data_IF_242191208093
#
_entry.id   IF_242191208093
#
_cell.length_a   1.000
_cell.length_b   1.000
_cell.length_c   1.000
_cell.angle_alpha   90.00
_cell.angle_beta   90.00
_cell.angle_gamma   90.00
#
_symmetry.space_group_name_H-M   'P 1'
#
loop_
_entity.id
_entity.type
_entity.pdbx_description
1 polymer ?
#
# COMPACT_ATOMS: atom_id res chain seq x y z
N UNK A 1 1.31 23.93 -5.87
CA UNK A 1 0.93 24.10 -6.82
C UNK A 1 2.42 23.16 -7.96
N UNK A 2 3.25 22.49 -6.88
CA UNK A 2 4.17 20.86 -7.35
C UNK A 2 3.52 19.94 -6.95
N UNK A 3 2.33 19.71 -6.60
CA UNK A 3 1.66 18.05 -6.42
C UNK A 3 1.21 17.68 -7.45
N UNK A 4 0.52 18.72 -8.78
CA UNK A 4 0.57 17.88 -10.00
C UNK A 4 1.58 17.86 -11.36
N UNK A 5 2.43 17.90 -10.90
CA UNK A 5 3.60 17.45 -11.89
C UNK A 5 3.81 15.98 -11.79
N UNK A 6 3.22 15.43 -10.98
CA UNK A 6 3.99 13.51 -10.37
C UNK A 6 2.21 12.91 -10.43
N UNK A 7 1.17 13.47 -10.84
CA UNK A 7 0.10 12.97 -11.12
C UNK A 7 -0.33 12.74 -12.16
N UNK A 8 0.49 12.95 -13.55
CA UNK A 8 -0.01 13.58 -14.64
C UNK A 8 0.45 12.81 -15.97
N UNK A 9 1.31 11.70 -15.59
CA UNK A 9 1.81 10.85 -16.77
C UNK A 9 0.41 9.95 -16.86
N UNK A 10 0.43 10.21 -18.28
CA UNK A 10 -0.69 8.95 -19.31
C UNK A 10 -1.04 7.90 -18.72
N UNK A 11 -1.83 7.39 -18.26
CA UNK A 11 -1.54 5.99 -18.30
C UNK A 11 -1.53 4.91 -19.70
N UNK A 12 -2.14 5.54 -20.68
CA UNK A 12 -1.51 5.07 -21.74
C UNK A 12 -0.08 4.86 -21.88
N UNK A 13 0.72 5.93 -21.91
CA UNK A 13 1.65 6.15 -21.74
C UNK A 13 3.07 4.90 -20.82
N UNK A 14 2.53 5.10 -20.04
CA UNK A 14 2.75 3.64 -18.81
C UNK A 14 2.56 2.59 -19.28
N UNK A 15 1.58 2.51 -19.78
CA UNK A 15 0.80 0.85 -20.46
C UNK A 15 1.67 0.57 -21.52
N UNK A 16 2.44 1.90 -22.72
CA UNK A 16 3.31 1.64 -23.42
C UNK A 16 4.37 1.43 -22.81
N UNK A 17 4.71 1.63 -21.83
CA UNK A 17 6.24 1.72 -21.37
C UNK A 17 6.01 0.08 -20.87
N UNK A 18 5.29 -0.06 -20.00
CA UNK A 18 5.19 -1.69 -20.00
C UNK A 18 5.50 -2.69 -21.29
N UNK A 19 4.66 -2.32 -22.39
CA UNK A 19 4.64 -3.33 -23.34
C UNK A 19 6.15 -3.20 -24.06
N UNK A 20 6.60 -1.89 -24.13
CA UNK A 20 8.15 -2.11 -24.64
C UNK A 20 8.80 -2.39 -23.77
N UNK A 21 8.80 -2.76 -22.42
CA UNK A 21 10.31 -3.17 -21.62
C UNK A 21 10.25 -4.94 -22.56
N UNK A 22 11.79 -4.72 -22.07
CA UNK A 22 12.41 -5.71 -22.92
C UNK A 22 12.10 -7.06 -22.83
N UNK A 23 12.07 -8.30 -23.26
CA UNK A 23 11.48 -9.33 -22.94
C UNK A 23 13.08 -9.94 -21.92
N UNK A 24 12.98 -10.35 -20.68
CA UNK A 24 14.16 -10.74 -20.07
C UNK A 24 14.23 -12.20 -20.23
N UNK A 25 15.40 -12.54 -20.75
CA UNK A 25 15.79 -14.18 -20.90
C UNK A 25 15.27 -14.89 -19.97
N UNK A 26 14.77 -16.50 -20.30
CA UNK A 26 14.14 -17.62 -19.63
C UNK A 26 15.20 -18.03 -18.72
N UNK A 27 15.43 -17.59 -17.84
CA UNK A 27 16.52 -18.03 -16.71
C UNK A 27 16.32 -17.40 -14.80
N UNK A 28 15.18 -16.46 -14.89
CA UNK A 28 15.71 -15.97 -13.79
C UNK A 28 14.27 -15.99 -13.28
N UNK A 29 14.11 -15.78 -11.72
CA UNK A 29 12.63 -16.59 -10.88
C UNK A 29 11.93 -14.70 -10.97
N UNK A 30 10.36 -14.84 -11.64
CA UNK A 30 9.77 -13.86 -11.95
C UNK A 30 8.97 -13.93 -11.07
N UNK A 31 8.58 -12.92 -10.23
CA UNK A 31 7.22 -12.48 -9.60
C UNK A 31 5.81 -12.41 -10.33
N UNK A 32 5.06 -13.05 -10.57
CA UNK A 32 4.00 -12.98 -11.24
C UNK A 32 2.59 -13.23 -9.81
N UNK A 33 1.07 -12.85 -9.85
CA UNK A 33 0.01 -12.86 -8.91
C UNK A 33 0.05 -14.55 -9.63
N UNK A 34 -0.21 -15.48 -8.58
CA UNK A 34 -0.69 -16.71 -8.64
C UNK A 34 -2.31 -16.41 -7.95
N UNK A 35 -3.15 -17.39 -8.77
CA UNK A 35 -4.30 -16.97 -8.37
C UNK A 35 -4.41 -17.74 -7.16
N UNK A 36 -5.40 -17.47 -6.01
CA UNK A 36 -6.17 -17.38 -4.39
C UNK A 36 -6.75 -18.22 -4.30
N UNK A 37 -6.89 -18.80 -3.09
CA UNK A 37 -7.66 -20.66 -2.82
C UNK A 37 -9.27 -19.42 -1.96
N UNK A 38 -9.93 -20.51 -1.39
CA UNK A 38 -11.12 -20.03 -0.61
C UNK A 38 -10.40 -19.62 0.59
N UNK A 39 -9.44 -20.80 0.98
CA UNK A 39 -9.35 -21.16 2.38
C UNK A 39 -8.08 -19.97 2.56
N UNK A 40 -7.27 -19.40 1.48
CA UNK A 40 -6.49 -17.92 1.35
C UNK A 40 -7.28 -16.85 1.88
N UNK A 41 -8.23 -16.63 1.45
CA UNK A 41 -9.30 -15.67 1.47
C UNK A 41 -9.68 -15.49 2.66
N UNK A 42 -10.18 -17.21 3.13
CA UNK A 42 -10.96 -16.78 4.37
C UNK A 42 -10.21 -16.19 5.67
N UNK A 43 -8.63 -17.11 5.45
CA UNK A 43 -7.92 -16.71 6.94
C UNK A 43 -7.65 -14.95 6.73
N UNK A 44 -7.85 -14.76 5.75
CA UNK A 44 -7.01 -13.01 5.70
C UNK A 44 -8.69 -12.02 6.18
N UNK A 45 -9.80 -12.82 5.74
CA UNK A 45 -10.28 -11.99 6.34
C UNK A 45 -10.80 -12.16 8.16
N UNK A 46 -10.66 -13.61 8.25
CA UNK A 46 -11.35 -14.16 9.79
C UNK A 46 -9.40 -12.81 10.75
N UNK A 47 -8.32 -12.71 10.37
CA UNK A 47 -7.30 -12.19 10.23
C UNK A 47 -7.27 -10.47 10.43
N UNK A 48 -8.30 -9.77 9.82
CA UNK A 48 -8.73 -8.35 9.92
C UNK A 48 -9.35 -8.29 10.93
N UNK A 49 -9.25 -6.87 11.78
CA UNK A 49 -9.31 -6.39 12.67
C UNK A 49 -10.48 -5.89 13.10
N UNK A 50 -11.49 -6.45 13.55
CA UNK A 50 -13.05 -6.07 13.67
C UNK A 50 -13.21 -4.16 13.87
N UNK A 51 -12.47 -4.04 14.60
CA UNK A 51 -12.37 -2.37 15.34
C UNK A 51 -12.03 -1.20 13.89
N UNK A 52 -11.67 -1.93 12.72
CA UNK A 52 -11.46 -0.64 12.23
C UNK A 52 -12.52 0.30 11.45
N UNK A 53 -12.21 1.45 11.20
CA UNK A 53 -13.12 2.49 10.60
C UNK A 53 -13.74 1.72 9.05
N UNK A 54 -14.75 2.20 8.99
CA UNK A 54 -15.55 1.55 7.16
C UNK A 54 -15.03 2.24 6.18
N UNK A 55 -14.84 1.99 5.13
CA UNK A 55 -14.86 2.68 3.76
C UNK A 55 -16.15 3.67 3.52
N UNK A 56 -16.00 4.11 2.13
CA UNK A 56 -17.13 4.62 1.80
C UNK A 56 -18.78 3.96 1.68
N UNK A 57 -18.55 2.69 1.61
CA UNK A 57 -19.49 1.87 1.30
C UNK A 57 -20.22 0.90 3.26
N UNK A 58 -19.58 1.85 3.42
CA UNK A 58 -20.33 1.85 5.20
C UNK A 58 -19.77 0.53 5.89
N UNK A 59 -19.44 -0.50 5.11
CA UNK A 59 -19.64 -1.96 5.56
C UNK A 59 -18.54 -2.18 6.32
N UNK A 60 -18.91 -2.74 8.11
CA UNK A 60 -18.25 -2.56 9.00
C UNK A 60 -17.19 -4.45 8.82
N UNK A 61 -15.78 -4.12 9.24
CA UNK A 61 -15.46 -5.07 9.03
C UNK A 61 -15.78 -6.60 9.88
N UNK A 62 -16.40 -6.09 11.13
CA UNK A 62 -17.29 -7.13 12.16
C UNK A 62 -18.26 -8.32 11.22
N UNK A 63 -18.71 -7.19 9.95
CA UNK A 63 -20.20 -8.02 9.65
C UNK A 63 -19.31 -8.61 8.44
N UNK A 64 -18.31 -8.29 7.81
CA UNK A 64 -17.44 -8.92 6.75
C UNK A 64 -16.51 -10.48 7.67
N UNK A 65 -16.46 -10.45 8.62
CA UNK A 65 -15.97 -11.34 9.66
C UNK A 65 -16.92 -12.72 10.01
N UNK A 66 -18.16 -11.92 9.93
CA UNK A 66 -19.67 -12.57 10.64
C UNK A 66 -19.91 -13.87 9.31
N UNK A 67 -19.98 -13.12 7.80
CA UNK A 67 -20.23 -13.80 6.52
C UNK A 67 -19.05 -14.38 6.73
N UNK A 68 -17.85 -14.43 7.10
CA UNK A 68 -16.76 -15.19 6.19
C UNK A 68 -16.70 -16.30 5.11
N UNK A 69 -17.57 -17.05 5.52
CA UNK A 69 -17.38 -18.44 5.45
C UNK A 69 -18.22 -18.76 3.97
N UNK A 70 -19.22 -17.47 3.91
CA UNK A 70 -20.06 -17.81 2.79
C UNK A 70 -19.34 -17.03 1.68
N UNK A 71 -19.01 -15.77 2.02
CA UNK A 71 -17.98 -14.66 1.18
C UNK A 71 -16.84 -15.21 0.81
N UNK A 72 -16.47 -16.09 1.29
CA UNK A 72 -15.26 -16.32 0.99
C UNK A 72 -14.83 -17.18 -0.34
N UNK A 73 -15.87 -17.74 -1.18
CA UNK A 73 -15.81 -18.14 -2.55
C UNK A 73 -16.25 -17.38 -3.51
N UNK A 74 -17.53 -16.60 -3.05
CA UNK A 74 -17.57 -15.39 -3.89
C UNK A 74 -16.44 -14.61 -4.50
N UNK A 75 -15.74 -14.28 -3.39
CA UNK A 75 -14.98 -13.24 -3.20
C UNK A 75 -13.41 -13.58 -3.95
N UNK A 76 -13.26 -15.39 -3.94
CA UNK A 76 -12.15 -15.70 -4.45
C UNK A 76 -12.52 -16.10 -6.05
N UNK A 77 -13.40 -16.01 -6.69
CA UNK A 77 -13.41 -15.91 -7.53
C UNK A 77 -13.61 -14.42 -8.60
N UNK A 78 -14.24 -13.11 -7.61
CA UNK A 78 -13.74 -12.16 -8.21
C UNK A 78 -12.24 -11.61 -8.36
N UNK A 79 -11.61 -12.06 -6.96
CA UNK A 79 -10.16 -11.90 -6.72
C UNK A 79 -9.70 -12.63 -8.12
N UNK A 80 -9.55 -13.53 -8.61
CA UNK A 80 -9.16 -14.66 -9.54
C UNK A 80 -9.25 -13.83 -10.64
N UNK A 81 -10.14 -13.46 -10.92
CA UNK A 81 -10.58 -12.24 -11.98
C UNK A 81 -9.98 -11.75 -12.27
N UNK A 82 -9.98 -11.02 -11.25
CA UNK A 82 -9.17 -9.76 -11.36
C UNK A 82 -7.47 -10.15 -11.61
N UNK A 83 -7.11 -10.92 -11.00
CA UNK A 83 -5.46 -11.33 -11.45
C UNK A 83 -5.27 -11.88 -12.77
N UNK A 84 -6.47 -12.73 -13.48
CA UNK A 84 -6.07 -13.03 -14.48
C UNK A 84 -6.26 -11.57 -16.11
N UNK A 85 -6.99 -10.56 -15.29
CA UNK A 85 -7.15 -9.65 -16.32
C UNK A 85 -6.50 -8.36 -15.97
N UNK A 86 -5.01 -8.38 -15.33
CA UNK A 86 -4.56 -7.74 -14.95
C UNK A 86 -5.36 -6.83 -14.17
N UNK A 87 -6.63 -6.71 -13.41
CA UNK A 87 -7.18 -5.82 -13.17
C UNK A 87 -7.65 -5.42 -11.77
N UNK A 88 -7.70 -4.27 -10.79
CA UNK A 88 -8.03 -3.80 -9.97
C UNK A 88 -9.44 -3.27 -10.07
N UNK A 89 -10.27 -3.27 -8.78
CA UNK A 89 -11.89 -2.73 -9.00
C UNK A 89 -11.94 -1.58 -8.82
N UNK A 90 -12.46 -0.73 -9.90
CA UNK A 90 -12.87 1.09 -9.62
C UNK A 90 -13.43 1.33 -8.16
N UNK A 91 -14.32 0.27 -8.11
CA UNK A 91 -15.01 0.61 -6.24
C UNK A 91 -14.51 0.77 -5.72
N UNK A 92 -13.02 -0.35 -5.77
CA UNK A 92 -12.30 -0.41 -4.05
C UNK A 92 -11.03 0.35 -4.13
N UNK A 93 -11.45 1.47 -4.91
CA UNK A 93 -10.40 2.63 -5.39
C UNK A 93 -10.64 3.79 -4.71
N UNK A 94 -11.59 3.83 -4.14
CA UNK A 94 -12.27 4.43 -3.16
C UNK A 94 -12.14 5.10 -1.78
N UNK A 95 -11.47 6.04 -1.73
CA UNK A 95 -11.28 6.50 -0.30
C UNK A 95 -12.18 7.29 0.65
N UNK A 96 -12.43 7.02 2.00
CA UNK A 96 -12.81 7.97 2.75
C UNK A 96 -11.75 8.27 3.76
N UNK A 97 -11.51 9.79 3.29
CA UNK A 97 -10.50 10.36 4.42
C UNK A 97 -11.48 10.62 5.68
N UNK A 98 -10.61 10.76 6.82
CA UNK A 98 -10.48 10.88 8.04
C UNK A 98 -9.45 11.94 8.09
N UNK A 99 -9.15 12.95 8.54
CA UNK A 99 -8.51 13.97 9.20
C UNK A 99 -7.89 13.37 10.66
N UNK A 100 -6.93 13.13 10.93
CA UNK A 100 -6.66 12.70 12.32
C UNK A 100 -6.08 14.03 12.83
N UNK A 101 -5.94 14.41 14.28
CA UNK A 101 -5.45 15.41 15.12
C UNK A 101 -3.57 14.60 14.75
N UNK A 102 -2.65 15.64 14.47
CA UNK A 102 -1.55 15.41 15.00
C UNK A 102 -1.13 15.81 16.23
N UNK A 103 -1.70 16.82 17.30
CA UNK A 103 -1.60 17.68 18.31
C UNK A 103 -2.85 17.81 18.72
N UNK A 104 -3.18 18.07 19.91
CA UNK A 104 -4.34 18.90 21.23
C UNK A 104 -4.94 19.99 19.94
N UNK A 105 -5.90 20.01 19.46
CA UNK A 105 -6.36 20.97 19.10
C UNK A 105 -5.91 22.19 17.88
N UNK A 106 -5.70 21.09 16.90
CA UNK A 106 -5.40 21.10 15.52
C UNK A 106 -5.95 22.75 14.97
N UNK A 107 -5.54 23.79 14.50
CA UNK A 107 -5.71 25.28 14.01
C UNK A 107 -5.05 25.21 12.17
N UNK A 108 -4.66 24.61 12.09
CA UNK A 108 -4.20 24.42 10.37
C UNK A 108 -4.38 23.03 9.95
N UNK A 109 -4.59 22.97 8.77
CA UNK A 109 -4.57 21.59 7.82
C UNK A 109 -3.24 21.17 8.03
N UNK A 110 -2.10 21.63 8.03
CA UNK A 110 -0.92 20.62 8.19
C UNK A 110 -0.27 19.95 9.37
N UNK A 111 -1.67 19.79 10.67
CA UNK A 111 -1.66 19.95 11.86
C UNK A 111 -2.48 18.28 11.60
N UNK A 112 -3.12 18.11 10.96
CA UNK A 112 -4.31 16.99 10.50
C UNK A 112 -3.53 15.83 9.47
N UNK A 113 -3.26 14.68 9.82
CA UNK A 113 -3.17 13.54 9.32
C UNK A 113 -4.53 12.95 8.43
N UNK A 114 -4.44 13.33 7.00
CA UNK A 114 -5.64 12.58 6.16
C UNK A 114 -5.09 10.98 6.25
N UNK A 115 -6.66 10.69 7.08
CA UNK A 115 -6.16 8.85 6.95
C UNK A 115 -7.47 8.72 5.72
N UNK A 116 -6.31 7.94 4.82
CA UNK A 116 -7.26 7.42 3.94
C UNK A 116 -7.96 5.86 4.21
N UNK A 117 -9.50 5.70 4.34
CA UNK A 117 -9.81 4.49 4.71
C UNK A 117 -10.90 3.95 3.41
N UNK A 118 -10.23 2.62 3.42
CA UNK A 118 -10.64 1.94 1.96
C UNK A 118 -11.55 0.60 2.24
N UNK A 119 -12.73 0.20 1.34
CA UNK A 119 -13.47 -0.98 1.63
C UNK A 119 -13.06 -1.70 1.83
N UNK A 120 -13.37 -2.96 3.19
CA UNK A 120 -12.75 -4.26 3.95
C UNK A 120 -12.40 -4.77 2.16
N UNK A 121 -13.13 -5.09 1.64
CA UNK A 121 -12.93 -6.13 0.58
C UNK A 121 -11.77 -5.83 -0.28
N UNK A 122 -11.42 -4.10 -0.40
CA UNK A 122 -10.14 -3.98 -0.62
C UNK A 122 -8.99 -4.42 0.03
N UNK A 123 -9.00 -4.11 0.94
CA UNK A 123 -7.77 -4.43 2.27
C UNK A 123 -7.74 -6.13 2.27
N UNK A 124 -9.02 -6.97 2.31
CA UNK A 124 -8.90 -8.38 1.60
C UNK A 124 -7.70 -8.56 0.69
N UNK A 125 -8.05 -8.24 -0.53
CA UNK A 125 -7.61 -8.35 -1.86
C UNK A 125 -6.08 -7.90 -1.75
N UNK A 126 -5.91 -6.84 -1.32
CA UNK A 126 -4.35 -5.86 -1.04
C UNK A 126 -3.63 -6.78 -0.30
N UNK A 127 -4.28 -7.16 1.08
CA UNK A 127 -3.45 -8.45 1.84
C UNK A 127 -2.87 -9.60 1.33
N UNK A 128 -3.54 -10.23 0.20
CA UNK A 128 -3.68 -11.21 -0.64
C UNK A 128 -2.35 -11.11 -1.72
N UNK A 129 -2.24 -9.85 -1.74
CA UNK A 129 -0.98 -9.46 -3.09
C UNK A 129 0.03 -9.02 -2.17
N UNK A 130 0.02 -8.80 -1.05
CA UNK A 130 1.35 -8.02 -0.03
C UNK A 130 1.66 -9.26 0.42
N UNK A 131 0.93 -10.75 0.56
CA UNK A 131 1.57 -11.84 1.12
C UNK A 131 2.40 -12.63 -0.07
N UNK A 132 1.77 -12.67 -1.38
CA UNK A 132 2.84 -13.31 -2.10
C UNK A 132 3.65 -12.49 -3.07
N UNK A 133 3.73 -10.65 -2.89
CA UNK A 133 5.08 -9.95 -2.91
C UNK A 133 5.76 -10.08 -2.12
N UNK A 134 5.49 -10.22 -0.69
CA UNK A 134 6.65 -10.38 0.31
C UNK A 134 7.15 -12.03 0.68
N UNK A 135 6.46 -13.17 -0.20
CA UNK A 135 6.93 -14.21 -0.19
C UNK A 135 8.29 -14.35 -1.36
N UNK A 136 7.74 -13.58 -2.31
CA UNK A 136 8.73 -13.27 -3.68
C UNK A 136 9.96 -12.81 -3.13
N UNK A 137 10.09 -11.41 -2.33
CA UNK A 137 10.79 -10.32 -2.26
C UNK A 137 11.87 -11.05 -0.90
N UNK A 138 10.96 -12.09 -0.19
CA UNK A 138 12.25 -13.17 0.94
C UNK A 138 12.81 -13.49 0.08
N UNK A 139 12.46 -14.44 -0.23
CA UNK A 139 12.87 -16.08 -1.18
C UNK A 139 14.06 -15.13 -2.13
N UNK A 140 13.92 -14.24 -3.04
CA UNK A 140 14.71 -13.81 -3.97
C UNK A 140 15.99 -12.87 -2.85
N UNK A 141 15.60 -12.36 -1.82
CA UNK A 141 16.49 -11.92 -1.15
C UNK A 141 16.85 -10.25 -1.70
N UNK A 142 15.48 -9.83 -2.05
CA UNK A 142 15.65 -8.27 -2.48
C UNK A 142 15.36 -7.32 -2.00
N UNK A 143 15.63 -7.33 -0.32
CA UNK A 143 15.25 -6.70 0.84
C UNK A 143 16.56 -6.92 1.70
N UNK A 144 17.63 -6.23 1.58
CA UNK A 144 19.10 -6.22 2.50
C UNK A 144 18.58 -6.04 4.10
N UNK A 145 19.79 -6.89 4.59
CA UNK A 145 19.52 -6.86 5.70
C UNK A 145 19.57 -5.87 7.04
N UNK A 146 20.00 -4.71 6.51
CA UNK A 146 19.99 -3.94 6.94
C UNK A 146 18.51 -2.79 7.11
N UNK A 147 17.67 -3.34 6.04
CA UNK A 147 16.43 -3.06 5.78
C UNK A 147 15.62 -3.57 7.62
N UNK A 148 15.06 -2.69 8.37
CA UNK A 148 14.21 -3.07 9.50
C UNK A 148 12.46 -2.64 9.14
N UNK A 149 12.57 -1.72 8.14
CA UNK A 149 10.99 -1.16 8.36
C UNK A 149 10.67 -2.40 7.05
N UNK A 150 8.54 -1.93 7.06
CA UNK A 150 7.95 -2.55 6.41
C UNK A 150 8.18 -4.33 6.43
N UNK A 151 9.28 -4.86 7.57
CA UNK A 151 9.57 -6.45 7.63
C UNK A 151 8.89 -7.28 8.61
N UNK A 152 8.45 -8.39 8.50
CA UNK A 152 7.54 -8.92 9.65
C UNK A 152 8.74 -9.41 10.55
N UNK A 153 8.44 -9.41 12.00
CA UNK A 153 9.76 -9.42 13.07
C UNK A 153 10.72 -8.36 13.33
N UNK A 154 10.60 -7.68 12.45
CA UNK A 154 11.03 -6.45 12.70
C UNK A 154 10.62 -4.96 13.29
N UNK A 155 11.07 -4.14 14.29
CA UNK A 155 10.35 -3.21 14.92
C UNK A 155 11.57 -2.07 14.97
N UNK A 156 10.97 -0.88 15.38
CA UNK A 156 11.86 0.32 16.25
C UNK A 156 12.85 0.00 16.88
N UNK A 157 12.80 -1.07 17.64
CA UNK A 157 13.37 -1.54 18.81
C UNK A 157 14.37 -2.59 18.05
N UNK A 158 13.95 -2.98 17.24
CA UNK A 158 15.98 -4.48 16.62
C UNK A 158 15.79 -3.55 15.98
N UNK A 159 15.78 -2.70 15.36
CA UNK A 159 16.40 -1.08 15.00
C UNK A 159 17.80 -0.97 15.67
N UNK A 160 17.23 0.14 16.75
CA UNK A 160 18.19 0.89 17.50
C UNK A 160 18.94 -0.43 18.52
N UNK A 161 18.54 -1.51 18.54
CA UNK A 161 19.51 -2.55 19.08
C UNK A 161 20.73 -2.60 17.93
N UNK A 162 20.03 -3.05 16.55
CA UNK A 162 21.25 -2.94 15.96
C UNK A 162 22.49 -1.80 16.09
N UNK A 163 21.91 -0.57 15.84
CA UNK A 163 22.73 0.72 16.16
C UNK A 163 23.54 0.67 17.56
N UNK A 164 22.92 0.42 18.90
CA UNK A 164 23.85 0.64 19.38
C UNK A 164 24.79 0.18 19.60
N UNK A 165 24.60 -1.64 19.11
CA UNK A 165 26.03 -2.48 18.96
C UNK A 165 26.48 -2.02 17.96
N UNK A 166 26.41 -1.81 16.98
CA UNK A 166 27.32 -0.88 16.17
C UNK A 166 28.40 -0.09 17.15
N UNK A 167 27.70 1.08 17.49
CA UNK A 167 28.64 1.98 18.39
C UNK A 167 29.16 1.44 19.74
N UNK A 168 28.82 0.34 20.16
CA UNK A 168 29.55 -0.50 21.05
C UNK A 168 30.20 -1.17 20.69
N UNK A 169 30.48 -1.87 19.41
CA UNK A 169 31.41 -2.42 18.75
C UNK A 169 32.69 -1.50 18.44
N UNK A 170 32.61 -0.04 18.02
CA UNK A 170 33.38 0.81 17.23
C UNK A 170 34.13 1.48 18.73
N UNK A 171 33.40 1.44 20.18
CA UNK A 171 33.75 2.14 21.39
C UNK A 171 34.97 0.90 22.07
N UNK A 172 34.81 -0.61 21.84
CA UNK A 172 35.59 -0.86 21.99
C UNK A 172 36.88 -1.34 21.14
N UNK A 173 36.43 -1.00 19.74
CA UNK A 173 38.38 -0.42 18.84
C UNK A 173 38.81 0.71 18.81
N UNK A 174 38.37 1.83 19.94
CA UNK A 174 38.45 3.39 20.21
C UNK A 174 38.74 3.74 19.19
N UNK A 175 37.25 3.53 18.30
CA UNK A 175 36.51 4.10 16.75
C UNK A 175 35.41 5.73 17.58
N UNK A 176 36.29 6.28 16.56
CA UNK A 176 35.10 7.82 16.21
C UNK A 176 33.61 6.90 15.29
N UNK A 177 32.56 7.09 16.04
CA UNK A 177 31.29 6.79 15.08
C UNK A 177 30.84 8.01 14.70
N UNK A 178 30.75 8.63 13.63
CA UNK A 178 29.46 9.66 13.47
C UNK A 178 28.16 8.90 12.78
N UNK A 179 27.00 9.14 13.00
CA UNK A 179 25.67 8.88 12.75
C UNK A 179 25.00 9.90 12.11
N UNK A 180 24.34 9.88 10.69
CA UNK A 180 23.94 10.74 10.10
C UNK A 180 22.77 10.42 9.73
N UNK A 181 21.75 11.52 10.44
CA UNK A 181 20.00 10.85 10.45
C UNK A 181 19.62 11.52 9.41
N UNK A 182 18.95 11.05 8.04
CA UNK A 182 18.45 11.88 7.17
C UNK A 182 16.82 11.26 7.03
N UNK A 183 16.22 12.24 6.85
CA UNK A 183 14.17 12.08 6.64
C UNK A 183 14.03 13.17 5.38
N UNK A 184 13.03 11.97 4.69
CA UNK A 184 12.72 12.54 3.51
C UNK A 184 10.79 12.85 3.96
N UNK A 185 10.11 14.29 3.42
CA UNK A 185 9.39 14.76 3.81
C UNK A 185 8.32 14.72 2.41
N UNK A 186 7.34 13.58 2.96
CA UNK A 186 6.43 13.67 1.88
C UNK A 186 6.97 12.34 0.88
N UNK A 187 7.74 11.27 1.49
CA UNK A 187 8.27 10.12 0.54
C UNK A 187 7.72 9.12 -0.71
N UNK A 188 6.45 9.27 -0.33
CA UNK A 188 5.55 8.64 -0.80
C UNK A 188 4.40 9.26 -1.78
N UNK A 189 4.68 10.53 -1.55
CA UNK A 189 3.85 11.79 -2.57
C UNK A 189 4.73 11.66 -3.36
N UNK A 190 5.90 11.57 -3.79
CA UNK A 190 7.06 12.13 -4.25
C UNK A 190 7.46 10.95 -5.31
N UNK A 191 7.17 9.79 -5.84
CA UNK A 191 7.45 8.71 -6.24
C UNK A 191 6.92 8.55 -7.82
N UNK A 192 7.00 8.57 -8.44
CA UNK A 192 6.99 8.64 -10.08
C UNK A 192 6.33 7.32 -10.30
N UNK A 193 5.51 7.16 -11.26
CA UNK A 193 4.87 5.84 -11.16
C UNK A 193 5.71 5.33 -12.57
N UNK A 194 5.91 6.10 -12.99
CA UNK A 194 7.07 5.13 -14.24
C UNK A 194 8.47 4.33 -13.53
N UNK A 195 9.06 5.42 -12.77
CA UNK A 195 10.07 4.88 -12.02
C UNK A 195 10.02 3.53 -11.34
N UNK A 196 8.79 3.64 -10.73
CA UNK A 196 7.85 2.36 -9.86
C UNK A 196 8.32 1.24 -10.76
N UNK A 197 7.66 1.20 -11.89
CA UNK A 197 7.12 0.13 -12.95
C UNK A 197 8.73 -0.11 -13.00
N UNK A 198 9.74 0.85 -13.56
CA UNK A 198 10.83 0.08 -14.34
C UNK A 198 11.70 -0.46 -13.02
N UNK A 199 11.58 0.25 -12.02
CA UNK A 199 12.41 -0.32 -10.58
C UNK A 199 11.84 -1.85 -10.16
N UNK A 200 10.17 -2.52 -10.33
CA UNK A 200 9.86 -3.44 -10.07
C UNK A 200 10.43 -4.49 -11.35
N UNK A 201 10.37 -4.23 -12.44
CA UNK A 201 10.58 -5.02 -13.66
C UNK A 201 12.01 -5.00 -13.36
N UNK A 202 13.12 -4.34 -12.80
CA UNK A 202 14.32 -4.53 -12.83
C UNK A 202 14.88 -5.82 -11.61
N UNK A 203 13.64 -5.72 -10.45
CA UNK A 203 13.50 -6.55 -9.66
C UNK A 203 12.73 -8.07 -9.60
N UNK A 204 12.61 -7.95 -10.70
CA UNK A 204 11.99 -9.91 -11.50
C UNK A 204 10.32 -9.93 -11.91
N UNK A 205 10.10 -8.19 -11.23
CA UNK A 205 8.12 -8.66 -11.51
C UNK A 205 8.07 -8.86 -13.05
N UNK A 206 6.66 -9.62 -13.31
CA UNK A 206 6.43 -9.94 -14.30
C UNK A 206 5.69 -8.65 -14.97
N UNK A 207 5.10 -8.44 -16.60
CA UNK A 207 4.39 -7.62 -17.51
C UNK A 207 3.36 -7.75 -16.93
N UNK A 208 2.51 -8.83 -17.03
CA UNK A 208 1.12 -8.92 -16.23
C UNK A 208 0.60 -8.09 -15.04
N UNK A 209 1.69 -8.45 -14.00
CA UNK A 209 1.99 -8.12 -12.17
C UNK A 209 1.64 -6.64 -12.70
N UNK A 210 2.75 -5.99 -13.32
CA UNK A 210 3.22 -4.33 -13.76
C UNK A 210 1.89 -3.58 -14.48
N UNK A 211 0.65 -4.00 -15.47
CA UNK A 211 -0.01 -3.87 -16.03
C UNK A 211 -0.80 -4.04 -14.27
N UNK A 212 -1.04 -4.70 -13.49
CA UNK A 212 -2.10 -5.02 -12.12
C UNK A 212 -1.45 -4.00 -11.57
N UNK A 213 -0.50 -3.67 -11.19
CA UNK A 213 0.20 -2.81 -10.35
C UNK A 213 -0.28 -1.50 -11.01
N UNK A 214 -0.51 -1.04 -12.29
CA UNK A 214 -0.65 -0.40 -13.17
C UNK A 214 -1.97 0.47 -12.58
N UNK A 215 -2.88 -0.64 -12.94
CA UNK A 215 -3.93 -0.85 -12.69
C UNK A 215 -4.71 0.26 -11.18
N UNK A 216 -4.11 -1.27 -10.16
CA UNK A 216 -4.17 -0.78 -9.01
C UNK A 216 -3.92 0.89 -8.05
N UNK A 217 -2.86 1.24 -9.02
CA UNK A 217 -2.38 2.72 -8.64
C UNK A 217 -2.88 4.03 -9.06
N UNK A 218 -3.48 3.80 -10.61
CA UNK A 218 -4.36 4.54 -11.21
C UNK A 218 -5.74 4.85 -10.87
N UNK A 219 -6.58 5.65 -11.46
CA UNK A 219 -7.42 6.44 -11.03
C UNK A 219 -8.08 6.36 -9.64
N UNK A 220 -7.30 6.63 -8.76
CA UNK A 220 -7.92 6.19 -7.30
C UNK A 220 -8.43 7.78 -7.08
N UNK A 221 -9.55 7.82 -6.13
CA UNK A 221 -10.21 8.99 -5.30
C UNK A 221 -10.69 8.98 -4.09
N UNK A 222 -10.43 10.34 -3.85
CA UNK A 222 -10.92 10.17 -2.52
C UNK A 222 -11.65 11.52 -1.73
N UNK A 223 -12.77 11.02 -0.51
CA UNK A 223 -13.92 11.99 -0.43
C UNK A 223 -13.54 12.28 0.96
N UNK A 224 -13.75 13.54 1.34
CA UNK A 224 -13.29 14.04 2.74
C UNK A 224 -14.85 14.15 3.16
N UNK A 225 -14.96 13.22 4.16
CA UNK A 225 -16.62 13.64 4.90
C UNK A 225 -16.10 14.53 6.29
N UNK A 226 -16.71 15.72 6.28
CA UNK A 226 -16.33 16.84 7.58
C UNK A 226 -17.81 16.72 8.45
N UNK A 227 -17.43 16.29 9.38
CA UNK A 227 -18.77 16.64 10.21
C UNK A 227 -18.39 18.02 11.20
N UNK A 228 -19.45 19.18 10.60
CA UNK A 228 -19.55 20.26 10.76
C UNK A 228 -20.44 20.56 12.24
N UNK A 229 -20.15 20.89 13.34
CA UNK A 229 -20.83 20.26 14.58
C UNK A 229 -21.86 21.33 14.63
N UNK A 230 -22.94 20.93 13.88
CA UNK A 230 -24.24 21.48 14.45
C UNK A 230 -25.56 20.63 14.37
N UNK A 231 -26.38 20.06 14.22
CA UNK A 231 -27.33 19.05 13.99
C UNK A 231 -28.25 19.05 12.50
N UNK A 232 -27.32 20.48 11.50
CA UNK A 232 -27.99 20.16 10.13
C UNK A 232 -26.71 19.86 9.54
N UNK A 233 -26.66 18.13 8.68
CA UNK A 233 -26.05 17.69 8.02
C UNK A 233 -25.68 17.92 6.39
N UNK A 234 -24.83 19.09 6.38
CA UNK A 234 -24.54 19.33 5.29
C UNK A 234 -23.26 18.87 4.82
N UNK A 235 -23.49 17.49 3.96
CA UNK A 235 -22.46 16.51 3.65
C UNK A 235 -21.38 17.39 2.22
N UNK A 236 -20.49 17.97 2.63
CA UNK A 236 -19.60 18.57 1.73
C UNK A 236 -18.76 17.44 1.20
N UNK A 237 -19.03 16.73 0.19
CA UNK A 237 -18.38 15.65 -0.76
C UNK A 237 -17.24 16.59 -1.43
N UNK A 238 -16.05 16.64 -1.39
CA UNK A 238 -15.16 17.14 -2.06
C UNK A 238 -14.33 16.36 -2.51
N UNK A 239 -14.14 16.06 -4.13
CA UNK A 239 -13.09 14.97 -4.54
C UNK A 239 -12.08 15.34 -4.61
N UNK A 240 -10.82 15.13 -4.32
CA UNK A 240 -9.55 15.29 -4.44
C UNK A 240 -8.96 13.68 -5.09
N UNK A 241 -8.34 14.04 -6.03
CA UNK A 241 -7.32 12.54 -6.71
C UNK A 241 -6.13 12.90 -5.96
N UNK A 242 -5.75 12.17 -4.83
CA UNK A 242 -4.68 12.08 -4.76
C UNK A 242 -4.27 10.43 -4.93
N UNK A 243 -2.92 10.03 -5.32
CA UNK A 243 -2.06 8.59 -4.87
C UNK A 243 -2.29 7.94 -3.73
N UNK A 244 -2.09 7.22 -3.80
CA UNK A 244 -2.34 6.13 -2.69
C UNK A 244 -1.23 6.65 -1.25
N UNK A 245 -2.10 7.05 -0.09
CA UNK A 245 -1.03 7.26 0.73
C UNK A 245 -0.79 5.96 1.71
N UNK A 246 0.81 5.51 1.54
CA UNK A 246 0.62 4.18 2.49
C UNK A 246 0.99 4.21 3.95
N UNK A 247 0.67 5.56 4.49
CA UNK A 247 0.96 5.85 5.97
C UNK A 247 0.07 4.89 6.80
N UNK A 248 0.98 3.73 7.40
CA UNK A 248 0.50 3.45 8.74
C UNK A 248 1.77 3.49 9.01
#
# INVERSE_FOLDING_TARGET
MALYKFLGEPIEDLTCLIDNLPDVPSGGMRFQLSPVTSENVLQVIKNLRSDCSTGLDQIPTRFINLVAECLAVPLTSIINNCIAKDYFPKQWKIARVSPVPKIDNPVSKDQLRPMSVLPVLSKVFEKLVAIQMTNFADHARLLHDRISAFRKGHSTTTALMKVRDDFRYAMKRKEVTLMVLADFSKAFDTISFSATIVKFYKLGFSKPFLKWLLSYLSGRSQFVQMTIGSPRTSRLSMAFHRGPSWDR
#
